data_IF_437600733414
#
_entry.id   IF_437600733414
#
_cell.length_a   1.000
_cell.length_b   1.000
_cell.length_c   1.000
_cell.angle_alpha   90.00
_cell.angle_beta   90.00
_cell.angle_gamma   90.00
#
_symmetry.space_group_name_H-M   'P 1'
#
loop_
_entity.id
_entity.type
_entity.pdbx_description
1 polymer ?
#
# COMPACT_ATOMS: atom_id res chain seq x y z
N UNK A 1 -2.72 42.20 62.83
CA UNK A 1 -1.44 42.26 61.81
C UNK A 1 -1.80 40.51 61.35
N UNK A 2 -2.40 40.12 60.73
CA UNK A 2 -3.23 38.75 60.44
C UNK A 2 -2.85 38.21 58.96
N UNK A 3 -1.81 37.36 58.90
CA UNK A 3 -1.28 36.24 58.35
C UNK A 3 -1.97 36.49 56.64
N UNK A 4 -1.08 37.21 55.78
CA UNK A 4 -1.17 37.05 54.32
C UNK A 4 -0.26 35.71 53.69
N UNK A 5 0.87 35.62 54.37
CA UNK A 5 1.68 33.95 53.92
C UNK A 5 1.32 33.17 53.64
N UNK A 6 0.08 32.39 54.23
CA UNK A 6 -0.83 30.95 54.11
C UNK A 6 -0.94 31.01 52.59
N UNK A 7 -1.69 31.88 52.07
CA UNK A 7 -2.46 31.63 51.16
C UNK A 7 -1.89 32.00 49.87
N UNK A 8 -0.36 31.98 50.01
CA UNK A 8 0.81 32.13 48.68
C UNK A 8 0.76 30.80 47.77
N UNK A 9 1.21 29.68 49.36
CA UNK A 9 1.87 28.59 48.94
C UNK A 9 0.54 27.58 48.11
N UNK A 10 -0.76 27.67 48.73
CA UNK A 10 -1.46 26.48 48.23
C UNK A 10 -1.94 27.09 46.83
N UNK A 11 -2.30 28.44 46.41
CA UNK A 11 -2.41 28.82 45.02
C UNK A 11 -1.33 28.32 43.81
N UNK A 12 -0.07 28.08 44.15
CA UNK A 12 1.37 28.09 43.46
C UNK A 12 0.69 26.33 43.04
N UNK A 13 0.66 25.44 44.31
CA UNK A 13 0.40 23.78 44.26
C UNK A 13 -0.95 23.59 43.70
N UNK A 14 -1.97 24.14 43.29
CA UNK A 14 -3.06 23.74 42.70
C UNK A 14 -2.73 24.26 41.65
N UNK A 15 -2.13 25.28 40.74
CA UNK A 15 -1.91 26.36 39.62
C UNK A 15 -0.37 24.54 39.09
N UNK A 16 0.23 24.18 39.71
CA UNK A 16 1.08 23.46 39.28
C UNK A 16 0.85 22.07 38.82
N UNK A 17 -0.26 21.78 39.84
CA UNK A 17 -1.27 20.42 39.75
C UNK A 17 -2.12 20.60 38.58
N UNK A 18 -2.70 21.59 38.26
CA UNK A 18 -3.59 21.80 36.99
C UNK A 18 -2.66 22.05 35.55
N UNK A 19 -1.68 22.31 35.81
CA UNK A 19 -0.89 22.56 34.79
C UNK A 19 -0.13 21.43 34.39
N UNK A 20 0.06 20.16 35.46
CA UNK A 20 0.96 19.12 35.32
C UNK A 20 0.17 17.76 34.74
N UNK A 21 -1.40 18.07 35.20
CA UNK A 21 -2.22 17.02 34.46
C UNK A 21 -2.60 17.74 32.61
N UNK A 22 -3.17 19.10 32.80
CA UNK A 22 -2.77 19.69 31.20
C UNK A 22 -1.77 19.28 30.59
N UNK A 23 -0.74 19.56 30.84
CA UNK A 23 0.30 19.05 30.00
C UNK A 23 0.58 17.47 29.94
N UNK A 24 -0.14 16.58 31.01
CA UNK A 24 0.00 15.28 30.03
C UNK A 24 -0.72 14.60 29.44
N UNK A 25 -2.49 15.41 29.89
CA UNK A 25 -3.18 15.20 28.41
C UNK A 25 -2.83 15.66 27.00
N UNK A 26 -2.23 16.98 26.83
CA UNK A 26 -1.45 17.50 25.76
C UNK A 26 -0.44 16.44 25.27
N UNK A 27 0.26 16.04 26.03
CA UNK A 27 1.54 15.16 25.19
C UNK A 27 1.04 13.63 24.76
N UNK A 28 -0.17 13.12 25.32
CA UNK A 28 -1.19 11.95 25.39
C UNK A 28 -1.57 12.37 23.89
N UNK A 29 -2.48 13.10 23.85
CA UNK A 29 -3.15 13.88 22.72
C UNK A 29 -1.90 13.68 21.32
N UNK A 30 -0.84 14.41 21.66
CA UNK A 30 0.01 14.50 20.37
C UNK A 30 0.99 13.36 20.18
N UNK A 31 1.47 12.47 21.19
CA UNK A 31 1.66 11.11 20.61
C UNK A 31 0.60 10.87 19.57
N UNK A 32 -0.21 10.60 20.04
CA UNK A 32 -1.49 10.26 19.07
C UNK A 32 -1.68 10.67 17.68
N UNK A 33 -1.43 11.66 17.66
CA UNK A 33 -1.27 12.39 16.53
C UNK A 33 -0.37 12.05 15.50
N UNK A 34 0.75 12.25 16.52
CA UNK A 34 2.27 11.80 15.56
C UNK A 34 1.95 10.61 15.11
N UNK A 35 1.30 9.41 15.90
CA UNK A 35 1.37 7.84 15.70
C UNK A 35 0.47 7.73 14.26
N UNK A 36 -0.63 8.73 13.99
CA UNK A 36 -1.58 8.56 13.07
C UNK A 36 -0.68 8.70 11.96
N UNK A 37 -0.18 9.97 11.84
CA UNK A 37 0.32 10.36 10.82
C UNK A 37 1.75 9.70 10.09
N UNK A 38 2.42 8.89 11.24
CA UNK A 38 3.41 7.95 10.78
C UNK A 38 2.93 6.72 10.43
N UNK A 39 1.44 6.13 10.78
CA UNK A 39 0.80 5.01 10.02
C UNK A 39 0.00 5.52 8.62
N UNK A 40 -0.35 7.13 8.41
CA UNK A 40 -0.54 7.43 7.41
C UNK A 40 0.06 7.28 5.90
N UNK A 41 1.53 7.67 6.19
CA UNK A 41 2.44 7.81 5.04
C UNK A 41 3.19 6.37 4.07
N UNK A 42 2.70 5.51 5.38
CA UNK A 42 2.69 3.50 4.98
C UNK A 42 1.84 3.22 3.99
N UNK A 43 0.18 3.66 4.38
CA UNK A 43 -1.05 3.35 3.58
C UNK A 43 -1.01 4.14 2.46
N UNK A 44 -0.44 5.17 2.29
CA UNK A 44 -0.20 5.98 0.81
C UNK A 44 0.22 5.13 0.17
N UNK A 45 2.06 4.97 0.25
CA UNK A 45 2.91 4.44 -0.56
C UNK A 45 2.05 3.17 -0.89
N UNK A 46 1.68 2.08 0.16
CA UNK A 46 0.72 0.98 -0.37
C UNK A 46 -0.21 1.11 -1.14
N UNK A 47 -0.99 2.00 -1.08
CA UNK A 47 -2.08 2.28 -1.96
C UNK A 47 -1.78 2.88 -3.15
N UNK A 48 -0.95 3.57 -3.52
CA UNK A 48 -0.13 4.02 -4.98
C UNK A 48 0.54 2.59 -5.41
N UNK A 49 1.48 1.66 -4.67
CA UNK A 49 1.63 0.47 -5.49
C UNK A 49 0.23 -0.53 -5.83
N UNK A 50 -0.34 -0.13 -5.05
CA UNK A 50 -1.29 -1.26 -5.64
C UNK A 50 -2.17 -0.76 -6.47
N UNK A 51 -2.56 0.57 -7.02
CA UNK A 51 -3.07 1.44 -7.92
C UNK A 51 -1.93 0.89 -9.50
N UNK A 52 -1.05 1.34 -9.28
CA UNK A 52 0.07 1.08 -10.28
C UNK A 52 0.16 -0.32 -10.78
N UNK A 53 0.19 -1.41 -9.82
CA UNK A 53 -0.11 -2.78 -9.87
C UNK A 53 -1.53 -2.90 -11.23
N UNK A 54 -2.73 -2.05 -10.84
CA UNK A 54 -3.88 -2.50 -11.14
C UNK A 54 -3.79 -1.57 -12.31
N UNK A 55 -2.98 -0.68 -12.73
CA UNK A 55 -2.80 0.21 -14.10
C UNK A 55 -2.12 -0.71 -15.04
N UNK A 56 -1.03 -1.17 -14.25
CA UNK A 56 -0.16 -2.22 -15.26
C UNK A 56 -0.71 -3.60 -16.01
N UNK A 57 -1.90 -4.05 -15.23
CA UNK A 57 -2.44 -5.37 -15.66
C UNK A 57 -3.46 -4.83 -16.57
N UNK A 58 -3.86 -3.63 -16.46
CA UNK A 58 -5.37 -3.45 -17.63
C UNK A 58 -4.54 -2.72 -18.72
N UNK A 59 -3.50 -1.84 -18.68
CA UNK A 59 -2.27 -1.89 -19.78
C UNK A 59 -1.87 -3.29 -20.13
N UNK A 60 -1.29 -4.04 -19.29
CA UNK A 60 -1.10 -5.39 -20.43
C UNK A 60 -1.67 -5.99 -20.95
N UNK A 61 -3.23 -6.19 -20.31
CA UNK A 61 -4.21 -6.56 -21.12
C UNK A 61 -4.69 -6.18 -22.28
N UNK A 62 -4.64 -4.50 -22.07
CA UNK A 62 -4.77 -3.59 -23.66
C UNK A 62 -3.58 -3.98 -24.56
N UNK A 63 -2.58 -4.30 -24.43
CA UNK A 63 -1.39 -4.67 -25.06
C UNK A 63 -1.38 -6.09 -25.87
N UNK A 64 -2.01 -7.36 -25.03
CA UNK A 64 -1.98 -8.32 -25.31
C UNK A 64 -3.61 -7.81 -26.03
N UNK A 65 -4.93 -7.76 -26.42
CA UNK A 65 -5.17 -7.59 -27.29
C UNK A 65 -5.13 -7.20 -28.69
N UNK A 66 -4.06 -5.94 -28.66
CA UNK A 66 -3.46 -5.06 -29.62
C UNK A 66 -2.57 -6.30 -30.26
N UNK A 67 -2.05 -7.00 -29.69
CA UNK A 67 -1.30 -8.19 -29.98
C UNK A 67 -1.91 -9.43 -30.77
N UNK A 68 -3.09 -9.90 -30.25
CA UNK A 68 -3.29 -10.70 -31.12
C UNK A 68 -3.48 -11.02 -33.03
N UNK A 69 -3.18 -11.96 -33.33
CA UNK A 69 -2.75 -12.27 -34.21
C UNK A 69 -3.97 -12.24 -35.09
N UNK A 70 -4.35 -12.00 -36.29
CA UNK A 70 -5.34 -12.24 -37.27
C UNK A 70 -6.15 -13.82 -36.89
N UNK A 71 -7.50 -13.46 -36.92
CA UNK A 71 -8.42 -14.57 -36.19
C UNK A 71 -7.77 -16.14 -36.92
N UNK A 72 -7.66 -17.44 -36.22
CA UNK A 72 -7.04 -18.33 -36.15
C UNK A 72 -5.56 -18.87 -36.05
N UNK A 73 -4.78 -17.93 -35.66
CA UNK A 73 -3.63 -18.41 -35.71
C UNK A 73 -3.21 -18.16 -34.15
N UNK A 74 -2.15 -19.17 -33.86
CA UNK A 74 -1.93 -19.38 -32.39
C UNK A 74 -0.68 -18.20 -32.26
N UNK A 75 -1.09 -17.68 -30.72
CA UNK A 75 0.20 -16.87 -30.14
C UNK A 75 1.54 -17.73 -30.12
N UNK A 76 2.58 -16.91 -30.41
CA UNK A 76 3.65 -17.80 -30.74
C UNK A 76 4.45 -16.69 -29.24
N UNK A 77 5.60 -17.68 -28.52
CA UNK A 77 6.93 -17.08 -27.62
C UNK A 77 7.93 -16.06 -28.46
N UNK A 78 7.56 -16.11 -29.38
CA UNK A 78 8.55 -15.18 -30.58
C UNK A 78 7.53 -13.62 -30.84
N UNK A 79 6.18 -13.84 -30.46
CA UNK A 79 5.37 -12.45 -30.89
C UNK A 79 5.61 -11.50 -29.48
N UNK A 80 5.30 -10.13 -29.99
CA UNK A 80 5.44 -8.52 -29.22
C UNK A 80 4.65 -8.69 -27.97
N UNK A 81 4.08 -9.62 -27.40
CA UNK A 81 3.85 -9.93 -25.87
C UNK A 81 4.81 -10.69 -24.98
N UNK A 82 5.69 -11.33 -25.79
CA UNK A 82 6.40 -12.72 -25.17
C UNK A 82 7.69 -12.21 -24.94
N UNK A 83 7.85 -10.43 -25.09
CA UNK A 83 9.56 -10.17 -24.59
C UNK A 83 10.24 -9.75 -23.40
N UNK A 84 9.86 -10.65 -22.48
CA UNK A 84 10.51 -11.16 -21.00
C UNK A 84 9.67 -9.57 -20.15
N UNK A 85 10.71 -9.14 -19.16
CA UNK A 85 10.31 -8.52 -18.51
C UNK A 85 10.26 -7.26 -18.78
N UNK A 86 9.55 -6.06 -18.67
CA UNK A 86 8.98 -4.92 -19.23
C UNK A 86 9.28 -3.88 -18.10
N UNK A 87 10.13 -2.72 -17.95
CA UNK A 87 10.19 -1.79 -16.82
C UNK A 87 9.66 -0.37 -17.44
N UNK A 88 8.83 0.36 -16.63
CA UNK A 88 8.15 1.24 -16.56
C UNK A 88 8.89 2.23 -15.50
N UNK A 89 8.94 3.60 -15.67
CA UNK A 89 10.06 4.45 -14.90
C UNK A 89 8.58 5.30 -14.62
N UNK A 90 8.52 5.49 -13.01
CA UNK A 90 7.53 5.95 -12.36
C UNK A 90 7.83 6.98 -11.84
N UNK A 91 6.98 8.18 -10.85
CA UNK A 91 7.62 9.12 -9.73
C UNK A 91 8.16 8.83 -8.85
N UNK A 92 8.01 7.53 -8.44
CA UNK A 92 8.38 7.04 -6.93
C UNK A 92 9.25 5.37 -7.37
N UNK A 93 10.00 5.37 -8.58
CA UNK A 93 10.40 4.17 -8.66
C UNK A 93 10.33 3.54 -10.25
N UNK A 94 10.39 2.01 -9.87
CA UNK A 94 10.30 1.25 -11.13
C UNK A 94 9.03 0.19 -11.25
N UNK A 95 8.16 0.02 -12.31
CA UNK A 95 7.11 -0.65 -12.01
C UNK A 95 7.95 -1.74 -13.11
N UNK A 96 7.92 -3.33 -12.45
CA UNK A 96 8.54 -4.13 -13.76
C UNK A 96 7.81 -5.44 -13.59
N UNK A 97 6.89 -5.66 -14.98
CA UNK A 97 5.91 -6.62 -15.19
C UNK A 97 6.56 -7.54 -16.22
N UNK A 98 5.96 -8.89 -16.34
CA UNK A 98 6.04 -10.12 -16.95
C UNK A 98 4.90 -10.35 -17.21
N UNK A 99 4.86 -10.55 -18.61
CA UNK A 99 3.49 -11.67 -19.04
C UNK A 99 4.60 -13.16 -19.44
N UNK A 100 3.64 -14.15 -19.13
CA UNK A 100 3.70 -15.36 -19.21
C UNK A 100 2.56 -16.13 -19.81
N UNK A 101 2.77 -17.21 -20.78
CA UNK A 101 1.26 -18.25 -20.77
C UNK A 101 1.43 -19.43 -20.05
N UNK A 102 0.06 -19.62 -19.38
CA UNK A 102 -0.37 -20.55 -18.38
C UNK A 102 -0.53 -21.65 -19.22
N UNK A 103 -0.81 -21.89 -20.37
CA UNK A 103 -1.02 -23.17 -21.24
C UNK A 103 -0.19 -23.77 -21.45
N UNK A 104 1.38 -23.26 -21.34
CA UNK A 104 2.85 -23.88 -21.61
C UNK A 104 3.22 -25.17 -20.66
N UNK A 105 2.50 -25.58 -20.26
CA UNK A 105 2.41 -25.89 -18.61
C UNK A 105 1.36 -26.95 -18.70
N UNK A 106 2.22 -27.77 -17.93
CA UNK A 106 0.84 -29.60 -17.64
C UNK A 106 -0.31 -29.30 -16.65
N UNK A 107 -1.24 -29.06 -17.28
CA UNK A 107 -2.51 -28.68 -16.54
C UNK A 107 -2.79 -29.72 -15.39
N UNK A 108 -2.61 -29.53 -14.20
CA UNK A 108 -2.73 -30.59 -13.14
C UNK A 108 -4.40 -30.72 -12.95
N UNK A 109 -5.09 -29.60 -13.18
CA UNK A 109 -6.87 -29.52 -13.13
C UNK A 109 -7.06 -30.57 -14.22
N UNK A 110 -6.78 -31.56 -15.15
CA UNK A 110 -7.07 -32.08 -16.46
C UNK A 110 -6.91 -33.42 -15.67
N UNK A 111 -6.04 -33.73 -14.48
CA UNK A 111 -5.94 -35.02 -13.97
C UNK A 111 -6.95 -35.72 -12.97
N UNK A 112 -8.11 -34.82 -12.60
CA UNK A 112 -9.36 -35.08 -11.65
C UNK A 112 -10.55 -35.15 -12.10
N UNK A 113 -10.45 -34.50 -14.15
CA UNK A 113 -11.63 -34.87 -14.29
C UNK A 113 -11.60 -36.26 -15.60
N UNK A 114 -10.55 -37.17 -15.67
CA UNK A 114 -10.78 -38.19 -15.93
C UNK A 114 -10.81 -39.40 -15.47
N UNK A 115 -10.87 -39.25 -14.18
CA UNK A 115 -10.68 -40.15 -12.88
C UNK A 115 -12.63 -40.54 -12.69
N UNK A 116 -13.63 -40.27 -13.24
CA UNK A 116 -15.12 -40.39 -12.90
C UNK A 116 -15.45 -40.81 -14.18
N UNK A 117 -15.29 -41.97 -15.25
CA UNK A 117 -16.10 -42.54 -15.86
C UNK A 117 -15.94 -44.50 -15.59
#
# INVERSE_FOLDING_TARGET
>A
MRRRADKRGTALITALMITAVMSTVAVGLSQSLFFAIGRSGHIEDRDQAYWYAVGARDFAESALLRSLPPSGEPMRPTDAWAQGARQFEIENGALIGEVRDANNCFNLNALVTQAGH
#
